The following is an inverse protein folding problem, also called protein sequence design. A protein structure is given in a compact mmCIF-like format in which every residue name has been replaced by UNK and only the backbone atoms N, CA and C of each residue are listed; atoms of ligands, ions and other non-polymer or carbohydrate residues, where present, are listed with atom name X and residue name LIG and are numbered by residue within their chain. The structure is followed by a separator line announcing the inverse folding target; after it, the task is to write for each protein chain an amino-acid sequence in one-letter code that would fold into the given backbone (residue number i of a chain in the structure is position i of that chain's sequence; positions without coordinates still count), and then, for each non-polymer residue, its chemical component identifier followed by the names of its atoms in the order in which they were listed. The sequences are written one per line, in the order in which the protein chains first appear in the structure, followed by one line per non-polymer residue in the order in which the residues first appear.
data_IF_532239426191
#
_entry.id   IF_532239426191
#
_cell.length_a   1.000
_cell.length_b   1.000
_cell.length_c   1.000
_cell.angle_alpha   90.00
_cell.angle_beta   90.00
_cell.angle_gamma   90.00
#
_symmetry.space_group_name_H-M   'P 1'
#
loop_
_entity.id
_entity.type
_entity.pdbx_description
1 polymer ?
#
# COMPACT_ATOMS: atom_id res chain seq x y z
N UNK A 1 27.56 24.79 2.93
CA UNK A 1 26.28 24.30 2.70
C UNK A 1 25.66 24.61 4.24
N UNK A 2 24.24 24.87 3.62
CA UNK A 2 22.66 24.43 4.44
C UNK A 2 22.95 23.27 5.30
N UNK A 3 22.95 23.36 6.45
CA UNK A 3 22.05 22.58 7.41
C UNK A 3 20.43 21.34 6.75
N UNK A 4 20.34 20.58 7.09
CA UNK A 4 18.99 19.97 6.89
C UNK A 4 17.65 20.94 7.18
N UNK A 5 17.70 21.38 8.50
CA UNK A 5 17.05 21.94 8.57
C UNK A 5 17.11 23.38 8.41
N UNK A 6 18.13 24.05 8.37
CA UNK A 6 18.46 25.53 7.45
C UNK A 6 17.81 25.46 6.36
N UNK A 7 18.16 24.25 5.49
CA UNK A 7 17.35 24.20 4.18
C UNK A 7 16.32 24.13 4.14
N UNK A 8 15.52 23.34 5.12
CA UNK A 8 14.03 23.29 5.30
C UNK A 8 13.60 24.62 5.58
N UNK A 9 14.17 25.51 6.29
CA UNK A 9 13.29 26.75 6.60
C UNK A 9 13.28 27.80 5.67
N UNK A 10 14.74 27.65 4.69
CA UNK A 10 15.26 28.79 3.76
C UNK A 10 14.10 27.91 2.39
N UNK A 11 13.51 26.79 1.98
CA UNK A 11 12.87 26.04 1.11
C UNK A 11 11.46 26.70 0.88
N UNK A 12 10.76 26.67 2.50
CA UNK A 12 9.13 27.17 2.39
C UNK A 12 9.35 28.87 2.59
N UNK A 13 10.59 29.61 2.72
CA UNK A 13 10.24 30.90 2.50
C UNK A 13 10.75 31.50 1.06
N UNK A 14 11.33 30.82 0.59
CA UNK A 14 12.14 31.47 -1.17
C UNK A 14 11.52 30.45 -2.00
N UNK A 15 11.24 29.42 -2.07
CA UNK A 15 10.73 28.72 -2.95
C UNK A 15 9.66 29.07 -4.15
N UNK A 16 8.78 30.04 -3.79
CA UNK A 16 7.77 31.25 -4.25
C UNK A 16 8.41 32.41 -4.89
N UNK A 17 9.59 32.54 -4.67
CA UNK A 17 10.52 33.49 -5.26
C UNK A 17 11.55 33.43 -6.45
N UNK A 18 11.33 31.70 -6.51
CA UNK A 18 11.63 31.31 -8.14
C UNK A 18 10.64 30.78 -8.93
N UNK A 19 9.36 30.93 -8.22
CA UNK A 19 8.12 30.44 -8.86
C UNK A 19 7.43 31.71 -10.35
N UNK A 20 7.52 31.03 -11.35
CA UNK A 20 6.52 31.71 -12.02
C UNK A 20 5.27 32.69 -11.15
N UNK A 21 4.91 33.67 -12.04
CA UNK A 21 3.97 34.94 -11.56
C UNK A 21 3.12 34.33 -11.14
N UNK A 22 2.33 33.20 -11.84
CA UNK A 22 1.07 32.48 -11.15
C UNK A 22 0.82 32.14 -9.88
N UNK A 23 2.25 31.19 -9.64
CA UNK A 23 2.54 30.29 -8.18
C UNK A 23 3.14 31.59 -7.41
N UNK A 24 3.17 32.68 -7.35
CA UNK A 24 4.09 33.53 -6.45
C UNK A 24 3.24 33.85 -5.13
N UNK A 25 2.09 33.59 -4.87
CA UNK A 25 1.11 33.59 -3.60
C UNK A 25 0.99 32.32 -3.66
N UNK A 26 1.38 31.35 -3.79
CA UNK A 26 0.86 29.55 -3.20
C UNK A 26 1.48 29.74 -1.98
N UNK A 27 0.52 29.33 -1.05
CA UNK A 27 1.16 28.69 0.05
C UNK A 27 1.67 27.58 0.39
N UNK A 28 3.11 27.54 0.73
CA UNK A 28 4.29 26.99 1.11
C UNK A 28 4.10 26.44 2.25
N UNK A 29 4.23 25.09 2.96
CA UNK A 29 4.70 24.41 4.33
C UNK A 29 5.14 23.42 4.50
N UNK A 30 5.91 23.14 5.60
CA UNK A 30 6.56 21.49 5.74
C UNK A 30 5.39 20.64 6.38
N UNK A 31 5.09 20.00 5.87
CA UNK A 31 4.61 18.83 7.33
C UNK A 31 5.54 17.40 7.10
N UNK A 32 5.14 16.97 8.33
CA UNK A 32 5.74 15.18 8.61
C UNK A 32 4.31 14.26 7.97
N UNK A 33 4.86 13.77 6.91
CA UNK A 33 4.15 12.33 6.38
C UNK A 33 4.68 11.70 6.76
N UNK A 34 3.86 10.54 7.51
CA UNK A 34 3.99 9.45 8.12
C UNK A 34 4.31 8.21 7.51
N UNK A 35 6.05 7.93 7.67
CA UNK A 35 5.88 6.63 6.45
C UNK A 35 6.63 5.73 7.70
N UNK A 36 6.54 4.11 7.01
CA UNK A 36 6.86 3.23 7.98
C UNK A 36 8.45 3.66 8.60
N UNK A 37 9.43 4.04 7.96
CA UNK A 37 10.37 4.35 8.65
C UNK A 37 10.51 5.65 9.85
N UNK A 38 9.32 6.27 9.79
CA UNK A 38 9.25 7.15 10.53
C UNK A 38 8.54 8.52 9.91
N UNK A 39 8.60 9.45 10.63
CA UNK A 39 7.97 10.92 9.65
C UNK A 39 8.95 11.45 8.80
N UNK A 40 8.80 12.03 7.91
CA UNK A 40 9.06 12.19 6.52
C UNK A 40 8.90 13.82 6.44
N UNK A 41 9.54 14.76 6.58
CA UNK A 41 9.31 16.08 6.46
C UNK A 41 9.05 16.08 5.06
N UNK A 42 8.00 17.03 4.41
CA UNK A 42 7.26 16.76 2.66
C UNK A 42 7.30 18.48 2.98
N UNK A 43 7.68 18.79 1.89
CA UNK A 43 6.78 20.55 1.22
C UNK A 43 5.77 20.64 0.46
N UNK A 44 5.15 21.21 1.09
CA UNK A 44 3.57 21.08 0.21
C UNK A 44 3.25 22.37 -0.15
N UNK A 45 2.71 22.44 -1.71
CA UNK A 45 2.92 23.60 -2.17
C UNK A 45 1.17 23.38 -2.79
N UNK A 46 0.19 24.69 -2.15
CA UNK A 46 -0.80 25.07 -2.91
C UNK A 46 -1.53 26.60 -3.13
N UNK A 47 -1.92 26.47 -3.99
CA UNK A 47 -3.02 27.54 -4.26
C UNK A 47 -3.64 28.40 -3.29
N UNK A 48 -3.96 29.66 -3.31
CA UNK A 48 -4.38 29.84 -2.08
C UNK A 48 -6.42 29.31 -1.98
N UNK A 49 -7.06 29.28 -3.49
CA UNK A 49 -8.42 29.26 -3.78
C UNK A 49 -8.39 27.60 -3.96
N UNK A 50 -7.50 26.90 -3.80
CA UNK A 50 -7.22 25.48 -4.11
C UNK A 50 -7.40 24.96 -2.91
N UNK A 51 -7.95 23.69 -2.40
CA UNK A 51 -8.09 22.91 -1.36
C UNK A 51 -7.06 21.74 -1.15
N UNK A 52 -6.92 21.15 -2.58
CA UNK A 52 -5.42 20.07 -2.99
C UNK A 52 -3.98 20.89 -3.45
N UNK A 53 -3.01 20.64 -2.67
CA UNK A 53 -1.84 20.95 -3.22
C UNK A 53 -0.63 19.63 -3.67
N UNK A 54 0.05 20.20 -3.95
CA UNK A 54 1.27 19.43 -4.48
C UNK A 54 2.66 18.91 -3.55
N UNK A 55 2.80 18.23 -3.15
CA UNK A 55 4.34 17.50 -2.47
C UNK A 55 5.25 16.82 -2.63
N UNK A 56 6.45 17.10 -2.45
CA UNK A 56 7.57 16.81 -2.48
C UNK A 56 8.28 16.58 -1.21
N UNK A 57 9.57 15.51 -1.33
CA UNK A 57 9.85 14.80 -0.36
C UNK A 57 10.91 15.98 0.15
N UNK A 58 11.21 16.26 1.22
CA UNK A 58 12.58 17.18 1.46
C UNK A 58 14.03 16.24 1.57
N UNK A 59 13.70 15.52 1.88
CA UNK A 59 15.33 14.80 1.53
C UNK A 59 15.81 14.20 0.27
N UNK A 60 15.12 14.45 -0.62
CA UNK A 60 15.30 14.30 -2.05
C UNK A 60 15.51 15.76 -2.32
N UNK A 61 15.17 16.39 -1.93
CA UNK A 61 15.37 17.86 -2.64
C UNK A 61 17.23 18.27 -1.84
N UNK A 62 16.74 17.93 -0.43
CA UNK A 62 18.34 18.02 0.13
C UNK A 62 19.20 17.65 -0.32
N UNK A 63 19.33 16.34 -0.79
CA UNK A 63 20.11 15.19 -1.73
C UNK A 63 20.49 15.80 -3.20
N UNK A 64 19.39 16.50 -3.76
CA UNK A 64 19.72 17.67 -5.01
C UNK A 64 20.39 18.82 -4.90
N UNK A 65 20.48 19.35 -3.48
CA UNK A 65 21.16 20.47 -2.67
C UNK A 65 22.43 20.30 -2.83
N UNK A 66 22.49 19.05 -2.21
CA UNK A 66 23.98 18.73 -1.68
C UNK A 66 25.14 18.31 -3.13
N UNK A 67 24.01 17.43 -3.85
CA UNK A 67 24.95 17.20 -4.82
C UNK A 67 25.13 17.95 -6.14
N UNK A 68 24.16 18.98 -6.43
CA UNK A 68 24.13 20.04 -7.13
C UNK A 68 24.81 21.60 -6.63
N UNK A 69 25.27 21.97 -5.36
CA UNK A 69 25.94 22.68 -5.29
C UNK A 69 25.16 24.01 -5.13
N UNK A 70 23.69 24.30 -5.37
CA UNK A 70 22.85 24.99 -5.91
C UNK A 70 21.96 24.79 -5.30
N UNK A 71 21.31 26.17 -4.67
CA UNK A 71 20.00 26.10 -4.01
C UNK A 71 18.84 26.87 -5.08
N UNK A 72 19.45 28.01 -6.05
CA UNK A 72 18.66 28.17 -6.89
C UNK A 72 18.30 26.95 -7.87
N UNK A 73 19.11 26.39 -8.20
CA UNK A 73 19.04 25.12 -9.10
C UNK A 73 17.81 23.73 -8.74
N UNK A 74 17.95 23.63 -7.04
CA UNK A 74 17.20 22.93 -6.81
C UNK A 74 15.85 23.48 -6.74
N UNK A 75 15.71 25.14 -6.34
CA UNK A 75 14.13 25.32 -6.56
C UNK A 75 13.74 25.10 -7.10
N UNK A 76 14.18 25.66 -8.75
CA UNK A 76 13.50 25.42 -10.27
C UNK A 76 13.19 23.91 -10.33
N UNK A 77 14.15 22.61 -9.92
CA UNK A 77 13.79 21.17 -9.92
C UNK A 77 12.33 21.17 -9.22
N UNK A 78 12.48 21.48 -7.98
CA UNK A 78 11.01 21.59 -7.00
C UNK A 78 10.15 22.25 -7.36
N UNK A 79 10.29 23.39 -8.41
CA UNK A 79 9.11 24.08 -8.81
C UNK A 79 8.89 23.11 -9.90
N UNK A 80 9.48 23.03 -10.90
CA UNK A 80 9.87 21.97 -12.30
C UNK A 80 8.65 20.53 -11.83
N UNK A 81 9.01 20.09 -10.26
CA UNK A 81 8.08 18.92 -9.93
C UNK A 81 6.89 19.03 -9.55
N UNK A 82 6.89 20.10 -8.70
CA UNK A 82 5.45 20.80 -8.24
C UNK A 82 4.41 21.09 -9.15
N UNK A 83 4.94 22.16 -9.74
CA UNK A 83 3.78 22.90 -10.81
C UNK A 83 2.73 21.85 -12.08
N UNK A 84 3.52 20.92 -12.48
CA UNK A 84 2.47 19.99 -13.43
C UNK A 84 1.10 19.66 -12.29
N UNK A 85 1.37 19.53 -10.90
CA UNK A 85 0.63 19.43 -10.06
C UNK A 85 -0.84 19.77 -9.55
N UNK A 86 0.19 21.22 -9.65
CA UNK A 86 -0.71 22.60 -8.94
C UNK A 86 -1.93 23.09 -10.66
N UNK A 87 -0.98 22.70 -11.61
CA UNK A 87 -2.20 23.33 -12.80
C UNK A 87 -3.15 21.79 -12.73
N UNK A 88 -3.25 21.24 -12.52
CA UNK A 88 -4.35 20.25 -12.53
C UNK A 88 -5.58 20.61 -12.35
N UNK A 89 -7.06 21.10 -12.42
CA UNK A 89 -7.74 21.85 -12.18
C UNK A 89 -9.06 20.08 -11.49
N UNK A 90 -8.48 19.44 -11.35
CA UNK A 90 -8.99 18.17 -10.75
C UNK A 90 -8.45 18.14 -9.26
N UNK A 91 -9.82 19.50 -8.87
CA UNK A 91 -9.81 19.44 -7.09
C UNK A 91 -9.98 18.53 -5.89
N UNK A 92 -9.67 18.00 -5.30
CA UNK A 92 -10.37 16.90 -4.26
C UNK A 92 -11.92 17.94 -3.51
N UNK A 93 -12.82 17.64 -4.48
CA UNK A 93 -13.85 18.19 -3.57
C UNK A 93 -14.31 17.67 -2.04
N UNK A 94 -14.01 17.98 -1.37
CA UNK A 94 -14.52 17.74 -0.11
C UNK A 94 -16.15 17.58 0.88
N UNK A 95 -16.69 18.30 -0.28
CA UNK A 95 -18.20 17.84 0.01
C UNK A 95 -18.70 16.44 -0.24
N UNK A 96 -18.16 16.53 -1.53
CA UNK A 96 -18.20 15.19 -2.23
C UNK A 96 -18.13 13.54 -1.45
N UNK A 97 -16.50 13.87 -1.01
CA UNK A 97 -15.63 13.10 0.27
C UNK A 97 -16.85 13.02 1.48
N UNK A 98 -17.27 13.97 1.54
CA UNK A 98 -18.22 13.82 3.11
C UNK A 98 -19.86 13.41 2.65
N UNK A 99 -19.99 13.22 1.72
CA UNK A 99 -21.02 12.59 0.84
C UNK A 99 -21.50 11.05 0.96
N UNK A 100 -22.18 10.53 1.85
CA UNK A 100 -22.21 8.99 1.84
C UNK A 100 -22.41 8.54 0.13
N UNK A 101 -23.69 9.22 -0.62
CA UNK A 101 -24.14 8.80 -1.77
C UNK A 101 -23.28 9.33 -2.68
N UNK A 102 -22.36 10.06 -2.92
CA UNK A 102 -21.07 10.30 -3.34
C UNK A 102 -19.70 9.31 -3.90
N UNK A 103 -19.94 8.84 -2.39
CA UNK A 103 -18.66 7.75 -1.93
C UNK A 103 -18.92 6.40 -2.29
N UNK A 104 -20.36 6.26 -1.60
CA UNK A 104 -20.46 4.67 -1.26
C UNK A 104 -20.36 3.43 -2.21
N UNK A 105 -20.10 4.04 -3.68
CA UNK A 105 -20.26 3.38 -4.99
C UNK A 105 -18.45 3.16 -5.59
N UNK A 106 -17.80 4.16 -4.62
CA UNK A 106 -16.38 4.10 -4.65
C UNK A 106 -15.52 3.99 -3.39
N UNK A 107 -16.13 2.95 -2.52
CA UNK A 107 -15.01 2.51 -1.64
C UNK A 107 -14.75 1.04 -1.73
N UNK A 108 -13.60 0.77 -1.38
CA UNK A 108 -12.69 -0.50 -1.57
C UNK A 108 -11.69 -0.79 -0.41
N UNK A 109 -11.86 -2.05 -0.41
CA UNK A 109 -10.82 -2.24 1.10
C UNK A 109 -9.45 -2.38 0.63
N UNK A 110 -8.66 -2.46 1.76
CA UNK A 110 -7.51 -2.40 1.74
C UNK A 110 -7.30 -3.26 2.92
N UNK A 111 -5.83 -3.91 2.62
CA UNK A 111 -5.19 -5.01 3.95
C UNK A 111 -3.80 -3.95 4.01
N UNK A 112 -3.89 -4.18 5.40
CA UNK A 112 -3.16 -3.31 5.86
C UNK A 112 -2.74 -4.03 7.69
N UNK A 113 -0.80 -3.88 8.16
CA UNK A 113 -0.34 -4.43 8.79
C UNK A 113 -0.74 -3.65 10.58
N UNK A 114 -1.10 -4.24 11.20
CA UNK A 114 -1.75 -3.77 13.10
C UNK A 114 -0.29 -3.58 13.77
N UNK A 115 0.94 -4.14 13.23
CA UNK A 115 2.08 -3.60 13.58
C UNK A 115 2.97 -2.76 13.03
N UNK A 116 2.84 -2.20 11.76
CA UNK A 116 3.54 -1.43 11.38
C UNK A 116 3.74 -0.41 11.95
N UNK A 117 4.49 0.41 12.52
CA UNK A 117 5.07 1.84 12.81
C UNK A 117 4.69 2.93 11.84
N UNK A 118 4.07 3.61 12.52
CA UNK A 118 3.29 4.66 11.60
C UNK A 118 1.82 4.68 11.06
N UNK A 119 1.07 3.54 10.73
CA UNK A 119 -0.15 3.20 11.07
C UNK A 119 -0.81 3.54 11.97
N UNK A 120 -1.70 4.79 11.79
CA UNK A 120 -2.49 5.22 13.00
C UNK A 120 -3.74 4.92 13.15
N UNK A 121 -4.00 3.18 13.14
CA UNK A 121 -5.43 3.06 13.24
C UNK A 121 -6.54 3.41 14.06
N UNK A 122 -6.30 4.20 14.94
CA UNK A 122 -6.89 5.29 16.11
C UNK A 122 -7.93 5.99 15.44
N UNK A 123 -7.28 6.79 14.84
CA UNK A 123 -8.89 7.77 13.84
C UNK A 123 -9.11 6.78 12.52
N UNK A 124 -8.94 5.55 12.53
CA UNK A 124 -9.35 4.99 10.75
C UNK A 124 -10.95 4.18 11.71
N UNK A 125 -11.54 3.48 10.44
CA UNK A 125 -12.10 1.96 10.51
C UNK A 125 -11.81 0.99 10.18
N UNK A 126 -11.40 -0.12 10.99
CA UNK A 126 -10.60 -1.04 10.69
C UNK A 126 -11.60 -2.67 11.08
N UNK A 127 -11.15 -3.64 10.49
CA UNK A 127 -11.94 -4.86 10.93
C UNK A 127 -10.27 -5.88 11.18
N UNK A 128 -9.70 -6.01 12.31
CA UNK A 128 -8.80 -7.08 12.55
C UNK A 128 -9.30 -8.55 11.68
N UNK A 129 -8.26 -9.13 10.85
CA UNK A 129 -8.31 -10.24 10.53
C UNK A 129 -7.76 -11.34 11.39
N UNK A 130 -9.04 -12.31 11.90
CA UNK A 130 -8.75 -13.12 13.17
C UNK A 130 -7.35 -13.83 12.75
N UNK A 131 -6.74 -13.94 14.02
CA UNK A 131 -5.56 -15.01 13.60
C UNK A 131 -4.13 -14.65 13.34
N UNK A 132 -4.09 -13.04 12.39
CA UNK A 132 -3.21 -12.84 12.33
C UNK A 132 -2.63 -11.37 12.67
N UNK A 133 -1.69 -10.43 11.57
CA UNK A 133 -1.39 -9.24 12.44
C UNK A 133 -1.85 -8.13 11.22
N UNK A 134 -2.94 -8.73 10.52
CA UNK A 134 -3.68 -8.13 9.19
C UNK A 134 -4.82 -7.47 10.07
N UNK A 135 -5.34 -6.38 8.96
CA UNK A 135 -6.42 -5.39 9.33
C UNK A 135 -6.95 -5.05 8.24
N UNK A 136 -8.55 -5.17 8.21
CA UNK A 136 -8.59 -4.31 6.74
C UNK A 136 -9.09 -3.04 6.91
N UNK A 137 -8.94 -1.97 6.32
CA UNK A 137 -9.21 -0.71 6.22
C UNK A 137 -9.90 -0.56 5.40
N UNK A 138 -10.65 0.51 5.25
CA UNK A 138 -11.23 1.26 4.02
C UNK A 138 -10.97 2.65 3.36
N UNK A 139 -11.21 2.39 2.17
CA UNK A 139 -10.94 3.63 1.51
C UNK A 139 -12.08 4.22 0.07
N UNK A 140 -12.21 5.57 0.40
CA UNK A 140 -12.50 6.14 -1.45
C UNK A 140 -11.69 6.07 -2.10
N UNK A 141 -11.92 5.61 -3.36
CA UNK A 141 -10.74 5.32 -4.42
C UNK A 141 -11.40 6.69 -5.33
N UNK A 142 -10.42 7.45 -5.76
CA UNK A 142 -10.50 8.74 -6.74
C UNK A 142 -9.68 8.70 -7.54
N UNK A 143 -10.45 8.64 -9.06
CA UNK A 143 -9.59 8.87 -10.26
C UNK A 143 -9.54 10.68 -10.46
N UNK A 144 -8.76 11.03 -11.02
CA UNK A 144 -8.07 11.97 -11.23
C UNK A 144 -7.17 12.22 -12.73
N UNK A 145 -7.58 12.71 -13.73
CA UNK A 145 -7.15 12.35 -14.90
C UNK A 145 -6.65 10.74 -15.37
N UNK A 146 -4.92 10.42 -15.35
CA UNK A 146 -4.83 9.47 -15.55
C UNK A 146 -4.17 8.36 -14.08
N UNK A 147 -4.30 9.31 -13.12
CA UNK A 147 -4.11 9.03 -11.55
C UNK A 147 -5.13 8.29 -11.16
N UNK A 148 -5.02 7.46 -10.69
CA UNK A 148 -5.88 6.55 -9.82
C UNK A 148 -5.03 6.77 -8.00
N UNK A 149 -6.34 7.42 -6.75
CA UNK A 149 -5.44 7.75 -6.05
C UNK A 149 -6.63 7.25 -4.66
N UNK A 150 -6.19 7.35 -3.61
CA UNK A 150 -7.68 7.33 -2.53
C UNK A 150 -7.02 7.61 -1.46
N UNK A 151 -8.31 8.11 -0.19
CA UNK A 151 -8.38 8.18 0.45
C UNK A 151 -8.99 7.57 1.64
N UNK A 152 -8.34 7.17 2.82
CA UNK A 152 -8.41 6.46 4.22
C UNK A 152 -9.43 7.12 4.76
N UNK A 153 -11.06 5.97 5.11
CA UNK A 153 -11.73 6.23 5.79
C UNK A 153 -11.74 6.30 6.88
N UNK A 154 -11.61 7.62 7.50
CA UNK A 154 -11.74 7.64 8.87
C UNK A 154 -13.37 7.83 10.06
N UNK A 155 -12.97 7.78 11.15
CA UNK A 155 -14.11 7.65 12.00
C UNK A 155 -15.00 8.81 12.25
N UNK A 156 -14.29 10.29 11.67
CA UNK A 156 -15.06 11.34 11.37
C UNK A 156 -15.74 11.49 9.68
N UNK A 157 -15.49 10.70 8.95
CA UNK A 157 -15.97 10.21 7.83
C UNK A 157 -17.46 9.62 7.66
N UNK A 158 -16.95 8.08 8.37
CA UNK A 158 -18.03 7.44 8.83
C UNK A 158 -19.31 8.65 10.07
N UNK A 159 -18.91 9.22 11.04
CA UNK A 159 -19.63 9.61 11.33
C UNK A 159 -20.71 11.15 10.43
N UNK A 160 -20.02 11.47 9.92
CA UNK A 160 -20.43 12.31 8.90
C UNK A 160 -21.51 11.82 8.03
N UNK A 161 -21.21 10.79 6.83
CA UNK A 161 -21.86 10.32 6.33
C UNK A 161 -23.18 9.25 7.01
N UNK A 162 -23.04 9.29 8.48
CA UNK A 162 -24.65 8.73 9.44
C UNK A 162 -24.67 7.33 8.87
N UNK A 163 -23.74 6.04 8.87
CA UNK A 163 -23.66 4.90 8.56
C UNK A 163 -22.81 4.14 9.75
N UNK A 164 -22.98 2.77 9.47
CA UNK A 164 -21.85 1.80 10.40
C UNK A 164 -20.83 1.35 9.81
N UNK A 165 -20.04 0.81 10.74
CA UNK A 165 -19.10 -0.29 9.75
C UNK A 165 -19.48 -0.67 8.91
N UNK A 166 -20.25 -1.95 9.36
CA UNK A 166 -20.90 -2.64 8.79
C UNK A 166 -21.15 -2.35 7.15
N UNK A 167 -22.04 -1.54 6.72
CA UNK A 167 -22.52 -1.55 5.75
C UNK A 167 -21.54 -0.22 5.06
N UNK A 168 -20.66 0.02 5.76
CA UNK A 168 -18.97 0.46 5.11
C UNK A 168 -18.59 -0.66 4.45
N UNK A 169 -18.33 -1.96 4.81
CA UNK A 169 -17.66 -3.12 4.62
C UNK A 169 -18.05 -3.96 3.61
N UNK A 170 -19.54 -3.74 3.91
CA UNK A 170 -20.30 -4.42 2.88
C UNK A 170 -20.63 -3.88 1.77
N UNK A 171 -20.32 -2.50 1.17
CA UNK A 171 -20.24 -1.80 -0.02
C UNK A 171 -18.47 -1.56 -0.50
N UNK A 172 -17.55 -1.97 0.46
CA UNK A 172 -16.19 -1.90 0.06
C UNK A 172 -15.82 -3.07 -0.72
N UNK A 173 -16.34 -4.31 -0.36
CA UNK A 173 -16.38 -5.75 -0.41
C UNK A 173 -17.32 -5.80 -2.02
N UNK A 174 -18.51 -5.65 -2.00
CA UNK A 174 -19.68 -4.98 -3.15
C UNK A 174 -18.83 -4.47 -4.24
N UNK A 175 -17.93 -2.95 -3.98
CA UNK A 175 -17.61 -2.40 -4.88
C UNK A 175 -15.82 -3.18 -6.10
N UNK A 176 -15.67 -3.38 -4.77
CA UNK A 176 -14.16 -4.42 -5.13
C UNK A 176 -14.39 -5.52 -6.18
N UNK A 177 -15.68 -6.26 -5.92
CA UNK A 177 -15.96 -7.55 -6.81
C UNK A 177 -16.56 -6.90 -8.03
N UNK A 178 -17.54 -5.52 -8.28
CA UNK A 178 -18.00 -4.94 -9.04
C UNK A 178 -17.00 -4.16 -10.05
N UNK A 179 -15.92 -2.87 -9.51
CA UNK A 179 -14.67 -2.31 -10.07
C UNK A 179 -13.69 -2.86 -10.21
N UNK A 180 -13.39 -3.82 -9.95
CA UNK A 180 -12.07 -4.38 -9.59
C UNK A 180 -11.98 -5.68 -9.46
N UNK A 181 -12.38 -5.98 -10.70
CA UNK A 181 -12.65 -7.59 -11.04
C UNK A 181 -11.46 -8.13 -10.79
N UNK A 182 -11.72 -10.12 -9.71
CA UNK A 182 -10.36 -10.36 -9.33
C UNK A 182 -9.48 -11.01 -10.12
N UNK A 183 -8.19 -10.96 -10.29
CA UNK A 183 -7.31 -11.50 -10.89
C UNK A 183 -6.59 -12.76 -10.12
N UNK A 184 -7.02 -13.88 -10.52
CA UNK A 184 -6.01 -14.89 -9.59
C UNK A 184 -4.48 -14.95 -11.32
N UNK A 185 -3.59 -15.26 -11.02
CA UNK A 185 -2.33 -15.78 -11.75
C UNK A 185 -1.92 -16.39 -10.77
N UNK A 186 -2.15 -17.83 -11.88
CA UNK A 186 -1.33 -19.38 -11.82
C UNK A 186 -0.03 -19.24 -12.15
N UNK A 187 1.16 -19.28 -11.17
CA UNK A 187 2.88 -19.37 -11.24
C UNK A 187 2.91 -20.67 -10.81
N UNK A 188 3.97 -21.16 -12.04
CA UNK A 188 4.45 -22.33 -11.74
C UNK A 188 5.35 -22.75 -10.32
N UNK A 189 5.25 -23.73 -9.98
CA UNK A 189 6.65 -24.05 -9.29
C UNK A 189 8.03 -22.91 -8.28
N UNK A 190 8.30 -22.72 -9.74
CA UNK A 190 10.09 -21.82 -9.87
C UNK A 190 9.35 -20.35 -9.95
N UNK A 191 8.19 -19.74 -10.24
CA UNK A 191 7.82 -18.79 -10.29
C UNK A 191 8.50 -17.86 -11.52
N UNK A 192 8.85 -18.74 -12.52
CA UNK A 192 9.43 -18.23 -13.46
C UNK A 192 8.62 -17.51 -14.10
N UNK A 193 6.75 -18.20 -14.75
CA UNK A 193 6.07 -17.47 -15.46
C UNK A 193 4.87 -17.73 -15.25
N UNK A 194 3.83 -17.02 -14.94
CA UNK A 194 2.71 -17.30 -15.66
C UNK A 194 2.18 -18.47 -16.39
N UNK A 195 1.61 -19.26 -15.96
CA UNK A 195 0.75 -20.25 -16.78
C UNK A 195 -0.51 -20.02 -16.74
N UNK A 196 -1.42 -19.30 -16.38
CA UNK A 196 -2.83 -18.67 -16.57
C UNK A 196 -2.82 -18.26 -15.52
N UNK A 197 -4.18 -16.86 -16.36
CA UNK A 197 -5.16 -16.30 -15.39
C UNK A 197 -6.04 -16.09 -14.90
N UNK A 198 -7.43 -16.41 -14.08
CA UNK A 198 -8.39 -16.39 -14.13
C UNK A 198 -9.27 -15.04 -13.36
N UNK A 199 -10.55 -14.77 -13.84
CA UNK A 199 -10.75 -13.79 -13.37
C UNK A 199 -11.88 -14.11 -12.58
N UNK A 200 -12.13 -14.77 -11.71
CA UNK A 200 -13.15 -16.04 -11.09
C UNK A 200 -12.30 -17.36 -10.45
N UNK A 201 -12.27 -17.83 -9.23
CA UNK A 201 -12.20 -18.72 -8.57
C UNK A 201 -11.70 -19.84 -9.73
N UNK A 202 -11.26 -21.09 -10.12
CA UNK A 202 -11.33 -21.73 -10.98
C UNK A 202 -11.84 -23.25 -10.69
N UNK A 203 -12.47 -23.85 -10.84
CA UNK A 203 -13.41 -25.23 -10.47
C UNK A 203 -12.27 -26.31 -9.70
N UNK A 204 -11.34 -26.27 -10.21
CA UNK A 204 -10.13 -27.02 -9.44
C UNK A 204 -8.80 -25.90 -9.31
N UNK A 205 -7.97 -26.12 -8.35
CA UNK A 205 -6.75 -25.39 -8.54
C UNK A 205 -5.61 -26.36 -8.19
N UNK A 206 -4.82 -26.43 -9.13
CA UNK A 206 -3.67 -27.32 -8.79
C UNK A 206 -2.55 -27.12 -7.79
N UNK A 207 -2.37 -28.09 -6.84
CA UNK A 207 -1.44 -28.52 -5.44
C UNK A 207 -0.28 -28.27 -6.05
N UNK A 208 0.48 -28.11 -6.99
CA UNK A 208 1.71 -27.70 -7.63
C UNK A 208 1.99 -26.64 -8.19
N UNK A 209 0.85 -25.70 -8.05
CA UNK A 209 1.39 -23.91 -8.29
C UNK A 209 0.58 -23.30 -7.73
N UNK A 210 0.99 -21.96 -7.64
CA UNK A 210 0.98 -21.37 -6.53
C UNK A 210 0.19 -20.06 -7.28
N UNK A 211 -0.60 -19.55 -6.33
CA UNK A 211 -1.59 -18.54 -6.97
C UNK A 211 -1.21 -16.92 -6.08
N UNK A 212 -1.19 -16.13 -7.39
CA UNK A 212 -1.19 -14.47 -6.96
C UNK A 212 -2.41 -13.78 -6.92
N UNK A 213 -3.15 -13.58 -5.47
CA UNK A 213 -4.11 -13.02 -5.89
C UNK A 213 -4.34 -11.41 -5.53
N UNK A 214 -4.94 -11.09 -6.77
CA UNK A 214 -5.07 -9.47 -7.03
C UNK A 214 -5.87 -9.00 -7.60
N UNK A 215 -6.39 -7.72 -8.24
CA UNK A 215 -7.43 -7.25 -9.08
C UNK A 215 -6.88 -6.43 -10.55
N UNK A 216 -8.11 -6.55 -11.36
CA UNK A 216 -7.45 -5.99 -12.86
C UNK A 216 -7.00 -4.22 -12.62
N UNK A 217 -6.91 -3.93 -11.76
CA UNK A 217 -6.67 -2.59 -11.53
C UNK A 217 -5.05 -2.58 -11.13
N UNK A 218 -4.95 -3.48 -10.08
CA UNK A 218 -3.91 -3.63 -9.18
C UNK A 218 -3.69 -2.58 -8.45
N UNK A 219 -4.58 -2.61 -8.09
CA UNK A 219 -5.07 -1.78 -6.76
C UNK A 219 -5.65 -1.87 -5.58
N UNK A 220 -4.87 -2.26 -4.32
CA UNK A 220 -5.13 -2.76 -2.68
C UNK A 220 -6.16 -4.37 -2.98
N UNK A 221 -5.45 -5.31 -4.18
CA UNK A 221 -5.66 -6.33 -4.88
C UNK A 221 -5.52 -7.64 -3.43
N UNK A 222 -4.79 -7.51 -2.34
CA UNK A 222 -4.54 -8.60 -2.09
C UNK A 222 -6.08 -8.65 -1.14
N UNK A 223 -7.01 -7.57 -0.58
CA UNK A 223 -8.20 -7.46 -0.26
C UNK A 223 -9.24 -8.27 -0.61
N UNK A 224 -8.49 -8.58 -2.14
CA UNK A 224 -9.99 -9.97 -2.57
C UNK A 224 -9.70 -11.07 -2.23
N UNK A 225 -9.10 -11.54 -1.59
CA UNK A 225 -8.69 -13.02 -0.34
C UNK A 225 -9.77 -12.92 0.83
N UNK A 226 -9.96 -11.75 1.16
CA UNK A 226 -11.09 -11.59 2.25
C UNK A 226 -11.99 -11.41 2.04
N UNK A 227 -12.36 -11.75 1.10
CA UNK A 227 -13.94 -11.93 0.14
C UNK A 227 -14.50 -12.81 1.26
N UNK A 228 -15.95 -12.91 1.83
CA UNK A 228 -16.95 -13.94 2.32
C UNK A 228 -16.35 -15.37 2.00
N UNK A 229 -16.13 -16.37 2.67
CA UNK A 229 -16.27 -17.76 1.88
C UNK A 229 -14.79 -18.26 1.02
N UNK A 230 -14.13 -16.73 0.90
CA UNK A 230 -13.03 -17.00 -0.39
C UNK A 230 -12.03 -18.36 0.28
N UNK A 231 -11.45 -18.14 1.52
CA UNK A 231 -10.83 -18.63 2.56
C UNK A 231 -10.98 -20.24 1.72
N UNK A 232 -12.26 -20.83 2.21
CA UNK A 232 -12.82 -22.19 2.40
C UNK A 232 -12.75 -22.45 0.85
N UNK A 233 -13.55 -21.55 0.13
CA UNK A 233 -13.17 -22.09 -1.46
C UNK A 233 -12.23 -22.24 -1.66
N UNK A 234 -10.88 -22.12 -1.37
CA UNK A 234 -9.40 -22.20 -1.98
C UNK A 234 -9.00 -23.41 -1.64
N UNK A 235 -9.71 -23.74 -0.01
CA UNK A 235 -9.14 -25.03 0.56
C UNK A 235 -9.58 -26.01 -0.34
N UNK A 236 -11.21 -25.77 -0.08
CA UNK A 236 -12.00 -26.89 -1.59
C UNK A 236 -11.43 -27.07 -2.53
N UNK A 237 -10.93 -26.35 -3.37
CA UNK A 237 -10.68 -26.42 -4.62
C UNK A 237 -9.14 -26.68 -4.61
N UNK A 238 -8.43 -27.04 -3.81
CA UNK A 238 -6.93 -27.54 -3.40
C UNK A 238 -6.99 -28.70 -2.89
N UNK A 239 -8.18 -28.90 -2.15
CA UNK A 239 -8.34 -30.21 -1.52
C UNK A 239 -6.93 -30.36 0.10
N UNK A 240 -6.68 -29.11 0.61
CA UNK A 240 -5.63 -29.00 1.60
C UNK A 240 -5.54 -27.85 2.05
N UNK A 241 -4.85 -27.81 3.22
CA UNK A 241 -4.58 -26.15 3.38
C UNK A 241 -3.82 -25.53 2.39
N UNK A 242 -3.71 -23.91 3.00
CA UNK A 242 -2.57 -23.45 2.42
C UNK A 242 -2.06 -22.05 3.10
N UNK A 243 -0.61 -22.40 3.05
CA UNK A 243 -0.16 -20.64 3.20
C UNK A 243 -0.36 -19.65 2.41
N UNK A 244 -0.71 -18.31 2.98
CA UNK A 244 -1.05 -16.95 2.70
C UNK A 244 0.81 -16.30 2.87
N UNK A 245 1.54 -15.69 1.85
CA UNK A 245 2.41 -14.86 1.98
C UNK A 245 1.93 -13.28 1.31
N UNK A 246 1.83 -12.66 2.17
CA UNK A 246 1.61 -10.63 1.79
C UNK A 246 2.71 -10.55 1.24
N UNK A 247 2.79 -10.19 -0.55
CA UNK A 247 3.62 -9.33 -0.59
C UNK A 247 3.52 -8.16 -0.71
N UNK A 248 2.95 -7.37 -1.28
CA UNK A 248 2.36 -6.18 -0.96
C UNK A 248 0.70 -6.18 -0.84
N UNK A 249 0.47 -4.73 -0.71
CA UNK A 249 -1.24 -4.41 -0.64
C UNK A 249 -1.86 -4.70 -1.45
N UNK A 250 -1.27 -4.66 -2.97
CA UNK A 250 -1.67 -5.20 -4.27
C UNK A 250 -2.01 -7.36 -4.48
N UNK A 251 -0.88 -7.26 -3.87
CA UNK A 251 -1.08 -8.95 -4.02
C UNK A 251 -1.01 -9.60 -2.91
N UNK A 252 -1.63 -10.94 -2.89
CA UNK A 252 -0.86 -12.06 -1.85
C UNK A 252 -0.76 -13.15 -2.62
N UNK A 253 0.07 -14.20 -2.20
CA UNK A 253 0.07 -15.09 -2.90
C UNK A 253 -0.67 -16.32 -2.08
N UNK A 254 -1.15 -17.86 -2.17
CA UNK A 254 -1.67 -18.67 -2.22
C UNK A 254 -0.68 -19.54 -2.63
N UNK A 255 -0.01 -20.16 -1.35
CA UNK A 255 0.87 -21.22 -1.62
C UNK A 255 0.48 -22.56 -1.15
N UNK A 256 0.11 -23.38 -1.86
CA UNK A 256 -0.22 -25.04 -1.27
C UNK A 256 0.61 -25.29 0.00
N UNK A 257 -0.36 -26.14 0.83
CA UNK A 257 0.38 -26.59 1.93
C UNK A 257 1.23 -27.93 1.08
N UNK A 258 1.18 -28.72 0.41
CA UNK A 258 1.52 -29.77 -0.26
C UNK A 258 2.98 -29.23 -0.96
N UNK A 259 3.38 -28.20 -1.68
CA UNK A 259 4.34 -27.60 -2.12
C UNK A 259 5.12 -27.24 -0.82
N UNK A 260 5.28 -26.81 0.10
CA UNK A 260 5.93 -26.61 1.24
C UNK A 260 7.20 -27.66 2.06
N UNK A 261 7.91 -27.38 1.48
CA UNK A 261 9.41 -28.29 2.01
C UNK A 261 9.89 -27.71 3.39
N UNK A 262 10.01 -26.46 3.36
CA UNK A 262 10.12 -25.48 4.25
C UNK A 262 9.64 -24.48 5.03
N UNK A 263 9.24 -24.13 6.23
CA UNK A 263 8.66 -22.65 6.70
C UNK A 263 9.58 -21.63 6.79
N UNK A 264 11.00 -21.94 6.72
CA UNK A 264 12.04 -20.27 6.60
C UNK A 264 12.32 -20.05 5.17
N UNK A 265 12.00 -21.07 3.95
CA UNK A 265 12.19 -21.01 2.51
C UNK A 265 11.16 -20.23 2.19
N UNK A 266 9.90 -20.35 2.44
CA UNK A 266 8.71 -19.25 2.21
C UNK A 266 8.66 -17.89 2.86
N UNK A 267 9.27 -17.76 3.89
CA UNK A 267 9.70 -17.20 4.79
C UNK A 267 10.17 -15.82 4.55
N UNK A 268 11.45 -16.48 3.94
CA UNK A 268 12.67 -16.02 3.03
C UNK A 268 12.09 -15.12 2.11
N UNK A 269 11.16 -15.84 1.25
CA UNK A 269 10.33 -14.79 0.13
C UNK A 269 9.80 -13.47 0.75
N UNK A 270 8.80 -13.68 1.13
CA UNK A 270 8.07 -12.66 2.09
C UNK A 270 9.06 -11.47 2.36
N UNK A 271 10.34 -11.97 3.15
CA UNK A 271 11.32 -10.89 3.70
C UNK A 271 12.32 -10.63 2.74
N UNK A 272 12.65 -11.15 1.75
CA UNK A 272 13.45 -10.71 0.52
C UNK A 272 12.09 -9.54 -0.24
N UNK A 273 11.04 -9.43 -0.25
CA UNK A 273 9.88 -9.11 -1.36
C UNK A 273 10.21 -7.61 -0.32
N UNK A 274 10.09 -7.86 0.65
CA UNK A 274 9.74 -6.65 1.57
C UNK A 274 10.72 -5.87 1.62
N UNK A 275 12.30 -6.42 2.15
CA UNK A 275 13.49 -5.59 2.07
C UNK A 275 13.62 -4.54 0.40
N UNK A 276 13.00 -5.44 -0.61
CA UNK A 276 13.29 -4.34 -1.91
C UNK A 276 11.71 -3.64 -1.95
N UNK A 277 10.94 -3.52 -1.24
CA UNK A 277 9.98 -3.15 -1.12
C UNK A 277 10.51 -1.11 -0.88
N UNK A 278 10.21 -0.27 -2.10
CA UNK A 278 10.73 0.87 -2.12
C UNK A 278 9.62 2.58 -1.64
N UNK A 279 8.76 1.51 -1.69
CA UNK A 279 7.22 1.97 -1.27
C UNK A 279 6.78 1.53 -0.13
N UNK A 280 7.47 2.15 0.96
CA UNK A 280 6.39 1.86 2.37
C UNK A 280 5.22 1.70 2.17
N UNK A 281 4.37 2.60 1.53
CA UNK A 281 2.99 2.75 1.33
C UNK A 281 2.53 1.06 1.12
N UNK A 282 3.06 0.13 0.53
CA UNK A 282 3.25 -0.47 -0.36
C UNK A 282 3.57 -2.06 0.30
N UNK A 283 4.05 -1.85 1.77
CA UNK A 283 4.50 -2.95 2.60
C UNK A 283 3.41 -3.66 3.38
N UNK A 284 2.99 -4.41 3.78
CA UNK A 284 1.54 -5.59 3.82
C UNK A 284 2.48 -6.18 5.66
N UNK A 285 3.36 -7.51 5.37
CA UNK A 285 3.68 -7.95 6.34
C UNK A 285 5.04 -8.80 6.18
N UNK A 286 5.65 -8.71 7.40
CA UNK A 286 6.64 -9.91 7.23
C UNK A 286 6.72 -11.00 7.19
N UNK A 287 5.31 -11.72 7.35
CA UNK A 287 4.66 -12.89 8.17
C UNK A 287 4.20 -14.06 6.94
N UNK A 288 4.28 -14.89 7.45
CA UNK A 288 3.11 -15.81 6.79
C UNK A 288 2.69 -16.13 7.60
N UNK A 289 1.10 -16.48 6.72
CA UNK A 289 -0.21 -17.32 7.57
C UNK A 289 -0.39 -18.69 6.97
N UNK A 290 -0.91 -19.64 7.55
CA UNK A 290 -1.43 -20.46 6.89
C UNK A 290 -3.20 -20.74 7.48
N UNK A 291 -4.15 -20.89 6.44
CA UNK A 291 -5.25 -21.49 6.44
C UNK A 291 -6.01 -22.99 6.37
N UNK A 292 -6.06 -23.53 7.72
CA UNK A 292 -6.47 -24.79 8.01
C UNK A 292 -7.21 -25.29 7.78
N UNK A 293 -7.08 -25.83 6.28
CA UNK A 293 -8.85 -26.52 5.63
C UNK A 293 -9.66 -27.44 7.01
N UNK A 294 -9.48 -28.13 7.76
CA UNK A 294 -10.05 -28.90 8.80
C UNK A 294 -10.53 -27.67 9.52
N UNK A 295 -10.13 -27.17 10.51
CA UNK A 295 -10.33 -26.03 11.34
C UNK A 295 -11.29 -25.15 11.26
N UNK A 296 -10.87 -24.04 9.38
CA UNK A 296 -11.44 -23.41 8.75
C UNK A 296 -10.92 -21.77 9.44
N UNK A 297 -9.40 -22.02 9.82
CA UNK A 297 -9.37 -20.81 10.36
C UNK A 297 -8.00 -20.66 10.02
N UNK A 298 -7.52 -19.33 9.65
CA UNK A 298 -6.62 -18.54 9.73
C UNK A 298 -5.46 -18.05 10.75
N UNK A 299 -4.33 -18.46 10.53
CA UNK A 299 -3.27 -17.93 12.02
C UNK A 299 -2.16 -18.10 11.18
N UNK A 300 -0.96 -17.29 12.31
CA UNK A 300 0.35 -17.24 12.00
C UNK A 300 1.11 -18.43 12.26
N UNK A 301 2.03 -18.60 11.05
CA UNK A 301 2.71 -19.65 10.96
C UNK A 301 4.24 -19.46 11.37
N UNK A 302 4.32 -17.91 11.28
CA UNK A 302 6.00 -17.57 11.77
C UNK A 302 5.66 -16.51 13.04
N UNK A 303 6.65 -16.15 13.83
CA UNK A 303 6.80 -15.59 15.22
C UNK A 303 7.41 -14.38 14.53
N UNK A 304 6.62 -13.71 14.99
CA UNK A 304 7.72 -11.56 14.78
C UNK A 304 8.62 -11.74 15.38
N UNK A 305 8.94 -12.15 16.68
CA UNK A 305 10.21 -12.26 17.16
C UNK A 305 11.01 -12.99 16.42
N UNK A 306 11.23 -13.52 15.80
CA UNK A 306 12.14 -14.90 15.06
C UNK A 306 12.60 -13.72 13.76
N UNK A 307 12.26 -13.16 13.45
CA UNK A 307 12.01 -12.19 12.00
C UNK A 307 13.13 -11.74 11.50
N UNK A 308 13.71 -11.22 12.88
CA UNK A 308 15.10 -10.63 12.31
C UNK A 308 15.99 -11.82 12.81
N UNK A 309 16.58 -12.38 13.04
CA UNK A 309 17.33 -13.63 12.79
C UNK A 309 17.47 -14.27 11.28
N UNK A 310 15.90 -14.61 10.86
CA UNK A 310 15.97 -15.32 9.13
C UNK A 310 16.63 -13.81 8.33
N UNK A 311 16.10 -12.74 8.62
CA UNK A 311 16.68 -11.44 8.20
C UNK A 311 18.44 -11.62 7.91
N UNK A 312 19.29 -11.65 9.11
CA UNK A 312 20.41 -11.91 9.13
C UNK A 312 20.95 -12.70 8.36
N UNK A 313 20.10 -13.99 8.42
CA UNK A 313 20.22 -15.29 7.63
C UNK A 313 20.52 -14.74 6.12
N UNK A 314 19.91 -14.38 5.53
CA UNK A 314 19.17 -13.86 4.72
C UNK A 314 20.40 -13.29 3.55
N UNK A 315 20.78 -12.24 4.88
CA UNK A 315 21.80 -11.21 4.45
C UNK A 315 23.19 -11.94 4.64
N UNK A 316 23.24 -12.74 5.18
CA UNK A 316 24.79 -13.58 6.01
C UNK A 316 24.63 -14.36 4.37
N UNK A 317 23.76 -15.08 3.46
CA UNK A 317 23.87 -16.05 2.77
C UNK A 317 24.24 -14.89 1.22
N UNK A 318 23.22 -13.85 0.89
CA UNK A 318 23.58 -12.83 -0.26
C UNK A 318 25.41 -12.57 0.06
N UNK A 319 25.88 -12.14 1.17
CA UNK A 319 27.57 -11.71 1.31
C UNK A 319 28.35 -12.64 0.63
N UNK A 320 27.96 -14.37 1.46
CA UNK A 320 28.64 -15.01 0.89
C UNK A 320 28.87 -15.54 -0.59
N UNK A 321 27.71 -15.23 -1.15
CA UNK A 321 27.93 -15.55 -2.84
C UNK A 321 28.68 -14.63 -3.16
N UNK A 322 29.69 -15.45 -4.02
CA UNK A 322 31.06 -14.39 -5.04
C UNK A 322 29.47 -13.78 -5.76
N UNK A 323 30.00 -12.52 -6.68
CA UNK A 323 29.68 -12.05 -7.43
C UNK A 323 29.97 -12.35 -8.47
N UNK A 324 29.10 -13.42 -9.48
CA UNK A 324 29.25 -13.47 -10.90
C UNK A 324 29.12 -12.29 -12.19
#
# INVERSE_FOLDING_TARGET
MLSYEEFKEKLVTEVTVYAPEKYKNAIVDIMGVPKAEGNVDAIIMRMPDRNSGASLNCKDLYADYVKSNSFEKTMIRCLQSLIPYLERDDEIDIQKIMNWEEVKEIIVPELVCTRRAGENLEDLIYRNVEGTDLAIIYRVKQQVANIVGSIKVSKQMMEAWGVDENRIHEFAFHNMNQLSTLQIVELNSDFAMPEETFSELPEKMNKYSSYVFTNKEAFYGAATIMEEGMLHSIAERLQEGFYLLPMDVDNIVVYPEGMMKNLESIHSMVLIHNIQCLEPENYLSDQVYYYSKEKEELSMSTNPENTQDVIIKILQQAMCCPAN
#
